data_IF_064532122094
#
_entry.id   IF_064532122094
#
_cell.length_a   1.000
_cell.length_b   1.000
_cell.length_c   1.000
_cell.angle_alpha   90.00
_cell.angle_beta   90.00
_cell.angle_gamma   90.00
#
_symmetry.space_group_name_H-M   'P 1'
#
loop_
_entity.id
_entity.type
_entity.pdbx_description
1 polymer ?
#
# COMPACT_ATOMS: atom_id res chain seq x y z
N UNK A 1 4.08 -17.23 -7.82
CA UNK A 1 4.17 -16.11 -7.01
C UNK A 1 5.57 -15.40 -7.32
N UNK A 2 6.65 -16.08 -6.92
CA UNK A 2 8.07 -15.57 -6.99
C UNK A 2 8.34 -14.87 -8.38
N UNK A 3 7.56 -14.91 -9.71
CA UNK A 3 7.93 -14.64 -10.67
C UNK A 3 6.94 -13.34 -10.81
N UNK A 4 6.05 -12.87 -9.91
CA UNK A 4 5.34 -11.99 -9.83
C UNK A 4 6.24 -10.89 -9.16
N UNK A 5 7.10 -11.03 -7.88
CA UNK A 5 7.98 -10.43 -7.53
C UNK A 5 9.53 -9.79 -8.39
N UNK A 6 9.37 -10.15 -9.79
CA UNK A 6 10.38 -10.06 -10.58
C UNK A 6 9.93 -9.34 -11.93
N UNK A 7 8.81 -9.02 -11.42
CA UNK A 7 8.03 -8.21 -12.79
C UNK A 7 7.93 -9.37 -14.20
N UNK A 8 7.78 -10.60 -14.25
CA UNK A 8 8.07 -11.99 -14.76
C UNK A 8 6.46 -11.63 -15.98
N UNK A 9 6.22 -11.87 -16.85
CA UNK A 9 5.13 -12.25 -17.11
C UNK A 9 4.67 -13.79 -17.42
N UNK A 10 3.66 -14.11 -16.61
CA UNK A 10 3.33 -15.64 -16.46
C UNK A 10 2.03 -15.75 -17.83
N UNK A 11 2.13 -16.86 -18.41
CA UNK A 11 1.99 -17.21 -19.61
C UNK A 11 0.64 -17.34 -19.41
N UNK A 12 -0.30 -17.39 -20.47
CA UNK A 12 -1.97 -17.21 -19.87
C UNK A 12 -2.94 -18.28 -19.26
N UNK A 13 -2.22 -19.35 -19.71
CA UNK A 13 -2.42 -20.99 -19.10
C UNK A 13 -2.34 -20.75 -17.82
N UNK A 14 -0.95 -20.64 -17.03
CA UNK A 14 -1.00 -20.42 -15.75
C UNK A 14 -1.62 -19.52 -14.72
N UNK A 15 -1.98 -18.78 -15.73
CA UNK A 15 -3.14 -17.37 -15.33
C UNK A 15 -4.22 -17.51 -15.51
N UNK A 16 -5.37 -18.32 -16.18
CA UNK A 16 -5.84 -19.15 -16.13
C UNK A 16 -6.52 -19.76 -14.98
N UNK A 17 -5.67 -20.86 -14.89
CA UNK A 17 -5.53 -21.84 -13.64
C UNK A 17 -5.56 -21.53 -12.74
N UNK A 18 -4.86 -20.20 -12.29
CA UNK A 18 -4.40 -19.19 -10.91
C UNK A 18 -5.57 -19.33 -10.82
N UNK A 19 -6.52 -18.30 -11.22
CA UNK A 19 -7.70 -17.71 -11.33
C UNK A 19 -8.97 -18.67 -11.17
N UNK A 20 -8.74 -19.30 -12.10
CA UNK A 20 -10.18 -20.78 -11.72
C UNK A 20 -9.96 -21.60 -10.25
N UNK A 21 -8.55 -21.50 -9.87
CA UNK A 21 -8.71 -22.35 -8.20
C UNK A 21 -8.58 -21.23 -7.32
N UNK A 22 -8.58 -19.82 -7.57
CA UNK A 22 -8.74 -19.00 -6.30
C UNK A 22 -10.35 -18.68 -6.64
N UNK A 23 -10.70 -18.78 -7.16
CA UNK A 23 -12.19 -18.38 -7.56
C UNK A 23 -13.06 -19.46 -6.69
N UNK A 24 -12.61 -20.78 -6.74
CA UNK A 24 -13.28 -21.48 -5.80
C UNK A 24 -13.32 -21.55 -4.34
N UNK A 25 -12.56 -20.73 -3.90
CA UNK A 25 -12.30 -20.50 -2.42
C UNK A 25 -12.96 -19.04 -2.12
N UNK A 26 -13.63 -19.39 -0.74
CA UNK A 26 -14.25 -18.36 -0.23
C UNK A 26 -13.34 -17.64 0.28
N UNK A 27 -13.84 -16.03 0.82
CA UNK A 27 -13.43 -15.06 1.13
C UNK A 27 -12.15 -15.11 2.33
N UNK A 28 -11.93 -16.24 3.36
CA UNK A 28 -11.44 -16.28 4.49
C UNK A 28 -10.16 -17.16 4.07
N UNK A 29 -10.80 -18.03 3.35
CA UNK A 29 -9.25 -19.11 2.64
C UNK A 29 -8.74 -18.43 1.78
N UNK A 30 -9.51 -17.67 0.86
CA UNK A 30 -8.63 -17.09 0.16
C UNK A 30 -7.67 -15.76 0.48
N UNK A 31 -7.83 -15.25 0.96
CA UNK A 31 -7.18 -14.72 1.91
C UNK A 31 -6.64 -15.34 3.01
N UNK A 32 -6.18 -16.64 3.34
CA UNK A 32 -5.32 -17.02 4.00
C UNK A 32 -3.99 -17.68 2.86
N UNK A 33 -4.48 -17.87 1.94
CA UNK A 33 -3.94 -18.19 0.67
C UNK A 33 -3.02 -17.27 0.29
N UNK A 34 -4.09 -15.64 0.42
CA UNK A 34 -2.18 -14.79 -0.19
C UNK A 34 -1.69 -14.70 1.08
N UNK A 35 -1.70 -14.99 2.12
CA UNK A 35 -1.10 -14.74 3.78
C UNK A 35 0.01 -15.89 3.75
N UNK A 36 -0.12 -17.10 3.61
CA UNK A 36 0.95 -18.28 3.20
C UNK A 36 1.25 -17.98 2.12
N UNK A 37 0.68 -17.50 0.95
CA UNK A 37 1.64 -17.41 -0.33
C UNK A 37 2.92 -15.98 0.13
N UNK A 38 2.72 -14.88 0.75
CA UNK A 38 3.27 -13.98 1.26
C UNK A 38 4.26 -14.70 2.30
N UNK A 39 4.16 -15.36 3.12
CA UNK A 39 4.77 -15.56 4.30
C UNK A 39 6.18 -16.77 3.52
N UNK A 40 5.99 -17.60 2.33
CA UNK A 40 6.57 -17.98 1.62
C UNK A 40 7.42 -17.65 0.87
N UNK A 41 7.13 -16.50 0.76
CA UNK A 41 7.95 -15.39 -0.27
C UNK A 41 8.63 -15.02 0.61
N UNK A 42 8.69 -14.13 1.96
CA UNK A 42 9.24 -13.84 3.22
C UNK A 42 10.10 -14.93 3.22
N UNK A 43 9.87 -15.75 3.58
CA UNK A 43 10.82 -17.15 4.01
C UNK A 43 12.24 -17.32 2.94
N UNK A 44 11.76 -17.49 1.49
CA UNK A 44 12.20 -17.63 0.40
C UNK A 44 13.23 -16.21 0.43
N UNK A 45 13.64 -14.62 0.66
CA UNK A 45 14.09 -14.12 0.44
C UNK A 45 14.64 -13.50 1.52
N UNK A 46 14.02 -13.71 2.72
CA UNK A 46 14.76 -13.14 4.18
C UNK A 46 15.06 -13.37 4.98
N UNK A 47 14.66 -15.39 4.98
CA UNK A 47 15.17 -15.83 5.74
C UNK A 47 16.02 -16.78 4.90
N UNK A 48 16.92 -17.66 6.35
CA UNK A 48 17.56 -18.63 5.69
C UNK A 48 17.08 -20.32 5.24
N UNK A 49 15.45 -20.41 5.24
CA UNK A 49 14.87 -21.59 5.12
C UNK A 49 15.13 -22.15 3.89
N UNK A 50 15.09 -21.02 2.95
CA UNK A 50 15.42 -21.70 1.47
C UNK A 50 16.91 -22.46 1.32
N UNK A 51 17.86 -21.91 2.14
CA UNK A 51 19.32 -22.39 1.85
C UNK A 51 18.99 -23.63 2.50
N UNK A 52 18.43 -23.79 3.65
CA UNK A 52 18.59 -25.50 4.18
C UNK A 52 18.31 -26.69 3.23
N UNK A 53 17.68 -26.37 2.30
CA UNK A 53 17.06 -27.29 1.49
C UNK A 53 17.99 -27.47 0.62
N UNK A 54 19.07 -26.86 0.69
CA UNK A 54 20.41 -26.77 -0.31
C UNK A 54 21.52 -27.73 0.44
N UNK A 55 22.60 -28.41 -0.41
CA UNK A 55 23.50 -28.80 0.41
C UNK A 55 24.49 -28.87 1.31
N UNK A 56 24.66 -27.44 0.40
CA UNK A 56 25.64 -26.56 1.01
C UNK A 56 25.12 -25.13 2.25
N UNK A 57 23.83 -25.16 1.94
CA UNK A 57 22.93 -24.08 3.17
C UNK A 57 22.74 -24.93 4.52
N UNK A 58 22.85 -26.29 4.02
CA UNK A 58 23.04 -27.11 5.45
C UNK A 58 24.12 -27.42 5.99
N UNK A 59 25.12 -27.38 5.42
CA UNK A 59 26.37 -27.48 5.59
C UNK A 59 26.59 -26.15 6.66
N UNK A 60 26.33 -24.84 6.08
CA UNK A 60 26.78 -23.22 6.40
C UNK A 60 25.71 -23.44 7.72
N UNK A 61 24.28 -23.76 8.23
CA UNK A 61 23.44 -24.23 9.04
C UNK A 61 24.07 -24.53 10.50
N UNK A 62 24.79 -25.86 9.96
CA UNK A 62 25.47 -26.11 11.44
C UNK A 62 26.83 -25.48 11.85
N UNK A 63 27.53 -24.90 10.25
CA UNK A 63 28.76 -24.47 10.96
C UNK A 63 28.68 -23.18 11.57
N UNK A 64 28.23 -22.33 11.13
CA UNK A 64 27.90 -20.97 11.35
C UNK A 64 27.72 -20.79 12.81
N UNK A 65 26.83 -21.75 13.93
CA UNK A 65 26.88 -21.61 15.28
C UNK A 65 28.23 -21.65 15.80
N UNK A 66 28.95 -22.34 15.55
CA UNK A 66 30.28 -22.93 15.80
C UNK A 66 31.36 -22.29 15.61
N UNK A 67 31.13 -21.28 14.60
CA UNK A 67 31.88 -20.10 14.34
C UNK A 67 31.65 -18.88 14.67
N UNK A 68 30.66 -18.81 15.51
CA UNK A 68 30.13 -17.20 16.17
C UNK A 68 30.77 -17.73 17.52
N UNK A 69 30.27 -19.37 18.06
CA UNK A 69 30.89 -19.21 19.37
C UNK A 69 32.16 -19.35 19.46
N UNK A 70 33.32 -19.94 18.54
CA UNK A 70 34.73 -19.77 18.32
C UNK A 70 35.14 -18.12 18.49
N UNK A 71 34.28 -17.30 17.63
CA UNK A 71 35.09 -16.01 17.46
C UNK A 71 34.90 -15.73 18.77
N UNK A 72 33.80 -15.46 19.74
CA UNK A 72 33.24 -15.00 21.35
C UNK A 72 34.74 -15.78 21.49
N UNK A 73 35.17 -16.93 22.02
CA UNK A 73 36.04 -17.32 22.86
C UNK A 73 37.68 -17.24 22.25
N UNK A 74 37.87 -17.28 20.95
CA UNK A 74 38.71 -16.30 20.50
C UNK A 74 39.31 -14.99 20.68
N UNK A 75 38.03 -14.04 20.82
CA UNK A 75 38.36 -12.48 21.50
C UNK A 75 38.57 -12.77 22.56
N UNK A 76 37.68 -13.64 23.16
CA UNK A 76 37.74 -13.86 24.82
C UNK A 76 38.93 -14.11 25.34
N UNK A 77 40.02 -14.86 24.76
CA UNK A 77 41.41 -15.56 25.15
C UNK A 77 42.35 -14.41 24.59
N UNK A 78 41.73 -13.77 23.83
CA UNK A 78 43.20 -12.45 22.85
C UNK A 78 43.50 -11.59 23.97
N UNK A 79 44.78 -11.20 23.60
CA UNK A 79 45.31 -10.43 24.53
C UNK A 79 44.55 -8.78 24.04
N UNK A 80 44.60 -7.60 24.94
CA UNK A 80 43.46 -6.13 24.54
C UNK A 80 44.39 -5.34 24.84
N UNK A 81 46.13 -5.86 25.20
CA UNK A 81 46.91 -4.52 25.40
C UNK A 81 46.60 -3.37 24.63
N UNK A 82 47.00 -2.27 24.58
CA UNK A 82 46.61 -1.53 24.10
C UNK A 82 45.49 -1.15 23.20
N UNK A 83 44.30 -1.86 23.46
CA UNK A 83 43.20 -1.18 22.71
C UNK A 83 42.06 -0.46 23.59
N UNK A 84 40.87 0.17 22.96
CA UNK A 84 40.01 1.38 23.77
C UNK A 84 39.14 0.14 24.21
N UNK A 85 39.21 0.39 25.29
CA UNK A 85 37.91 0.12 26.26
C UNK A 85 36.43 -0.13 25.82
N UNK A 86 36.05 1.00 25.31
CA UNK A 86 34.86 1.38 24.15
C UNK A 86 34.76 0.22 23.20
N UNK A 87 36.03 0.37 22.23
CA UNK A 87 35.78 -0.66 20.86
C UNK A 87 35.71 -2.30 21.76
N UNK A 88 36.38 -2.61 22.84
CA UNK A 88 36.37 -4.11 23.05
C UNK A 88 34.60 -4.62 23.60
N UNK A 89 34.27 -2.98 24.18
CA UNK A 89 32.94 -3.46 24.88
C UNK A 89 31.86 -3.79 23.28
N UNK A 90 31.66 -2.55 22.44
CA UNK A 90 30.98 -2.38 21.79
C UNK A 90 31.60 -4.04 20.29
N UNK A 91 32.94 -4.71 20.73
CA UNK A 91 32.74 -5.83 19.92
C UNK A 91 32.06 -7.09 20.52
N UNK A 92 32.39 -7.56 21.91
CA UNK A 92 31.74 -7.85 22.57
C UNK A 92 30.14 -7.96 22.31
N UNK A 93 29.37 -7.22 22.10
CA UNK A 93 27.81 -6.81 21.94
C UNK A 93 27.98 -7.57 20.36
N UNK A 94 28.79 -7.20 19.26
CA UNK A 94 28.55 -7.48 18.30
C UNK A 94 28.44 -8.38 18.55
N UNK A 95 29.65 -9.74 19.24
CA UNK A 95 29.73 -11.05 19.00
C UNK A 95 28.56 -11.88 19.59
N UNK A 96 28.26 -11.15 20.33
CA UNK A 96 27.12 -11.67 21.32
C UNK A 96 26.04 -11.81 20.67
N UNK A 97 25.58 -10.73 20.04
CA UNK A 97 24.00 -10.33 19.36
C UNK A 97 24.25 -11.15 17.69
N UNK A 98 25.68 -11.52 17.47
CA UNK A 98 25.82 -12.45 16.63
C UNK A 98 25.32 -13.82 16.73
N UNK A 99 25.77 -14.44 17.45
CA UNK A 99 26.01 -15.69 18.77
C UNK A 99 24.41 -16.16 18.65
N UNK A 100 23.85 -14.76 19.28
CA UNK A 100 22.29 -15.22 19.52
C UNK A 100 21.66 -15.44 18.40
N UNK A 101 21.91 -14.41 17.46
CA UNK A 101 21.20 -14.74 16.17
C UNK A 101 21.61 -16.19 15.42
N UNK A 102 22.63 -16.53 15.39
CA UNK A 102 22.65 -17.42 14.63
C UNK A 102 22.31 -18.69 15.13
N UNK A 103 22.28 -18.90 16.69
CA UNK A 103 22.05 -19.91 17.57
C UNK A 103 20.15 -19.68 17.44
N UNK A 104 19.50 -18.66 17.40
CA UNK A 104 18.04 -18.49 16.76
C UNK A 104 17.37 -19.43 16.27
N UNK A 105 17.80 -19.84 14.91
CA UNK A 105 17.27 -20.60 13.81
C UNK A 105 17.33 -22.14 14.19
N UNK A 106 18.18 -22.76 14.35
CA UNK A 106 18.72 -23.95 15.06
C UNK A 106 17.73 -24.06 16.00
N UNK A 107 17.74 -23.53 17.13
CA UNK A 107 17.25 -23.04 18.46
C UNK A 107 15.08 -23.62 17.68
N UNK A 108 14.84 -22.76 17.00
CA UNK A 108 12.93 -22.82 16.37
C UNK A 108 13.58 -23.57 15.84
N UNK A 109 14.51 -24.21 14.62
CA UNK A 109 13.85 -25.70 14.30
C UNK A 109 14.12 -27.16 15.28
N UNK A 110 15.17 -26.97 16.34
CA UNK A 110 14.88 -27.86 16.85
C UNK A 110 13.07 -27.94 17.97
N UNK A 111 12.67 -26.83 18.23
CA UNK A 111 12.01 -26.70 19.10
C UNK A 111 10.38 -27.52 18.02
N UNK A 112 10.37 -27.05 16.95
CA UNK A 112 9.39 -27.50 16.14
C UNK A 112 9.44 -29.11 15.45
N UNK A 113 10.71 -29.73 16.19
CA UNK A 113 10.68 -30.88 15.60
C UNK A 113 10.43 -32.00 16.96
N UNK A 114 10.35 -30.93 18.35
CA UNK A 114 9.91 -31.50 19.67
C UNK A 114 8.28 -31.36 19.64
N UNK A 115 8.11 -29.89 19.35
CA UNK A 115 6.58 -30.03 19.41
C UNK A 115 6.10 -28.95 18.36
N UNK A 116 5.16 -28.83 17.01
CA UNK A 116 4.51 -27.73 16.64
C UNK A 116 4.25 -26.30 17.17
N UNK A 117 3.67 -27.15 18.48
CA UNK A 117 2.50 -26.06 18.81
C UNK A 117 3.77 -24.81 19.70
N UNK A 118 4.84 -25.53 20.04
CA UNK A 118 6.35 -24.37 20.51
C UNK A 118 6.44 -23.51 19.90
N UNK A 119 6.86 -23.87 18.68
CA UNK A 119 7.28 -23.02 17.30
C UNK A 119 6.51 -22.31 17.28
N UNK A 120 5.35 -22.57 16.62
CA UNK A 120 3.99 -22.11 16.68
C UNK A 120 4.01 -20.74 17.69
N UNK A 121 3.81 -21.06 19.14
CA UNK A 121 3.87 -19.94 20.14
C UNK A 121 5.21 -19.13 20.39
N UNK A 122 6.26 -19.20 19.76
CA UNK A 122 7.12 -18.05 19.42
C UNK A 122 7.35 -17.64 18.37
N UNK A 123 6.52 -17.96 17.50
CA UNK A 123 6.35 -17.37 15.51
C UNK A 123 4.78 -16.67 15.90
N UNK A 124 3.88 -16.93 16.75
CA UNK A 124 2.66 -16.35 16.80
C UNK A 124 2.85 -14.73 17.03
N UNK A 125 3.69 -14.15 17.67
CA UNK A 125 4.19 -12.54 17.61
C UNK A 125 4.43 -12.28 16.24
N UNK A 126 4.61 -13.17 15.32
CA UNK A 126 4.91 -12.42 13.94
C UNK A 126 3.80 -13.36 13.19
N UNK A 127 2.22 -13.22 13.60
CA UNK A 127 1.78 -13.76 12.75
C UNK A 127 0.44 -12.68 12.79
N UNK A 128 0.44 -11.42 13.04
CA UNK A 128 -0.49 -10.30 13.09
C UNK A 128 -0.28 -9.39 12.14
N UNK A 129 1.40 -9.19 11.82
CA UNK A 129 1.81 -7.90 11.01
C UNK A 129 1.45 -7.04 9.90
N UNK A 130 1.01 -8.96 9.20
CA UNK A 130 0.28 -9.19 8.04
C UNK A 130 -0.72 -8.28 7.64
N UNK A 131 -1.76 -8.13 8.70
CA UNK A 131 -3.09 -7.69 8.50
C UNK A 131 -2.60 -5.87 8.90
N UNK A 132 -1.81 -5.92 9.18
CA UNK A 132 -1.62 -3.88 9.54
C UNK A 132 -0.99 -3.49 8.74
N UNK A 133 -2.47 -2.55 8.21
CA UNK A 133 -2.29 -1.37 7.45
C UNK A 133 -1.83 -0.09 7.92
N UNK A 134 -0.99 0.66 7.15
CA UNK A 134 -0.06 2.14 7.85
C UNK A 134 -1.13 3.09 7.54
N UNK A 135 -1.25 3.95 8.56
CA UNK A 135 -2.47 5.22 8.31
C UNK A 135 -1.86 6.60 8.52
N UNK A 136 -1.83 7.25 7.71
CA UNK A 136 -1.70 8.92 7.69
C UNK A 136 -2.81 9.84 7.36
N UNK A 137 -2.90 10.56 8.09
CA UNK A 137 -3.82 11.80 7.79
C UNK A 137 -3.15 13.26 7.64
N UNK A 138 -3.39 13.89 6.79
CA UNK A 138 -2.94 15.22 6.44
C UNK A 138 -3.68 16.17 7.26
N UNK A 139 -4.70 16.09 7.94
CA UNK A 139 -5.62 16.92 9.10
C UNK A 139 -4.50 16.79 10.32
N UNK A 140 -4.60 15.74 10.77
CA UNK A 140 -3.68 15.63 12.07
C UNK A 140 -2.39 15.83 11.62
N UNK A 141 -1.58 15.90 10.38
CA UNK A 141 -0.39 16.63 10.31
C UNK A 141 -0.21 17.91 10.27
N UNK A 142 -1.28 18.66 9.72
CA UNK A 142 -0.99 20.31 9.74
C UNK A 142 -1.62 21.04 11.35
N UNK A 143 -2.85 19.86 12.14
CA UNK A 143 -2.63 20.12 13.64
C UNK A 143 -1.30 20.28 14.55
N UNK A 144 -0.51 19.07 13.75
CA UNK A 144 0.65 19.02 14.91
C UNK A 144 1.92 20.04 14.08
N UNK A 145 1.66 20.73 12.80
CA UNK A 145 2.56 21.38 12.44
C UNK A 145 2.05 22.88 13.61
N UNK A 146 0.95 23.08 13.70
CA UNK A 146 0.63 24.40 14.37
C UNK A 146 0.43 24.60 15.77
N UNK A 147 0.45 23.08 16.66
CA UNK A 147 0.92 22.68 17.61
C UNK A 147 2.10 21.48 18.22
N UNK A 148 3.27 21.51 17.81
CA UNK A 148 3.82 20.58 17.80
C UNK A 148 3.75 19.99 19.41
N UNK A 149 4.17 18.80 19.02
CA UNK A 149 4.04 17.64 20.01
C UNK A 149 5.86 17.58 20.95
N UNK A 150 5.54 17.57 22.12
CA UNK A 150 6.90 16.95 22.87
C UNK A 150 7.92 16.91 21.97
N UNK A 151 8.10 15.60 21.51
CA UNK A 151 8.92 14.88 20.79
C UNK A 151 9.43 15.90 19.49
N UNK A 152 8.40 16.58 18.73
CA UNK A 152 8.45 17.60 17.46
C UNK A 152 9.34 19.00 18.44
N UNK A 153 9.18 19.49 19.61
CA UNK A 153 10.25 20.31 20.00
C UNK A 153 11.25 19.97 20.77
N UNK A 154 11.77 18.99 21.18
CA UNK A 154 13.00 18.70 20.96
C UNK A 154 13.61 18.31 20.12
N UNK A 155 13.51 18.11 18.71
CA UNK A 155 13.93 17.89 17.60
C UNK A 155 14.61 19.74 16.96
N UNK A 156 15.64 19.49 16.72
CA UNK A 156 16.62 20.69 16.98
C UNK A 156 16.58 21.19 16.18
N UNK A 157 16.49 21.04 14.67
CA UNK A 157 16.44 21.35 13.36
C UNK A 157 15.03 21.40 12.71
N UNK A 158 14.80 22.11 11.95
CA UNK A 158 13.11 21.97 11.31
C UNK A 158 13.10 21.05 10.48
N UNK A 159 13.92 20.21 9.47
CA UNK A 159 14.34 18.93 9.00
C UNK A 159 13.38 18.35 9.92
N UNK A 160 14.57 17.68 11.02
CA UNK A 160 14.47 17.00 12.04
C UNK A 160 13.19 16.91 12.46
N UNK A 161 12.12 17.82 12.61
CA UNK A 161 11.32 18.50 13.16
C UNK A 161 9.95 17.47 12.36
N UNK A 162 10.23 17.99 10.77
CA UNK A 162 9.66 17.59 10.23
C UNK A 162 9.25 16.05 9.87
N UNK A 163 10.38 15.42 9.89
CA UNK A 163 10.56 14.13 9.78
C UNK A 163 9.94 13.50 10.80
N UNK A 164 10.23 14.09 12.43
CA UNK A 164 9.50 13.15 13.46
C UNK A 164 8.23 13.66 13.04
N UNK A 165 7.49 14.51 12.49
CA UNK A 165 5.72 14.64 12.41
C UNK A 165 5.44 13.55 11.41
N UNK A 166 5.95 13.41 10.23
CA UNK A 166 5.70 12.24 8.94
C UNK A 166 5.98 10.83 9.48
N UNK A 167 7.13 10.17 9.86
CA UNK A 167 7.35 9.12 10.40
C UNK A 167 7.40 8.43 11.66
N UNK A 168 7.30 9.52 12.64
CA UNK A 168 6.98 8.96 14.41
C UNK A 168 5.15 8.84 14.66
N UNK A 169 4.55 9.14 13.74
CA UNK A 169 2.52 9.63 14.09
C UNK A 169 2.37 8.71 12.84
N UNK A 170 2.28 7.18 12.06
CA UNK A 170 2.63 6.67 11.63
C UNK A 170 1.45 5.78 12.61
N UNK A 171 0.17 5.51 12.22
CA UNK A 171 -0.60 4.50 13.01
C UNK A 171 -0.61 3.43 12.30
N UNK A 172 -0.88 2.51 12.69
CA UNK A 172 -0.91 0.70 12.69
C UNK A 172 -1.93 0.24 12.77
N UNK A 173 -3.29 -0.14 11.83
CA UNK A 173 -4.22 -0.60 12.12
C UNK A 173 -4.90 -2.03 11.26
N UNK A 174 -5.27 -2.78 12.38
CA UNK A 174 -5.56 -3.95 11.48
C UNK A 174 -6.62 -4.25 10.55
N UNK A 175 -6.37 -3.54 9.44
CA UNK A 175 -7.66 -3.58 8.25
C UNK A 175 -7.31 -3.58 7.00
N UNK A 176 -6.53 -4.64 6.76
CA UNK A 176 -6.21 -5.08 6.02
C UNK A 176 -6.63 -6.49 4.85
N UNK A 177 -7.02 -7.00 6.10
CA UNK A 177 -8.70 -7.75 5.79
C UNK A 177 -9.99 -6.94 5.17
N UNK A 178 -10.36 -6.32 5.95
CA UNK A 178 -11.36 -5.59 5.32
C UNK A 178 -10.86 -4.79 3.61
N UNK A 179 -9.81 -4.01 3.76
CA UNK A 179 -9.84 -4.26 2.52
C UNK A 179 -9.88 -4.97 1.49
N UNK A 180 -9.16 -5.80 1.42
CA UNK A 180 -8.58 -6.69 0.76
C UNK A 180 -10.33 -7.28 0.11
N UNK A 181 -11.48 -7.64 1.36
CA UNK A 181 -12.36 -8.05 1.06
C UNK A 181 -13.48 -6.96 0.24
N UNK A 182 -13.05 -5.41 0.18
CA UNK A 182 -13.80 -5.02 -0.52
C UNK A 182 -13.46 -4.35 -2.18
N UNK A 183 -12.01 -5.16 -1.86
CA UNK A 183 -11.95 -4.86 -2.95
C UNK A 183 -11.76 -6.01 -3.98
N UNK A 184 -12.03 -7.63 -3.79
CA UNK A 184 -12.15 -8.63 -4.18
C UNK A 184 -13.81 -8.26 -4.29
N UNK A 185 -14.77 -8.12 -4.16
CA UNK A 185 -15.99 -7.25 -4.47
C UNK A 185 -15.93 -6.75 -5.71
N UNK A 186 -15.28 -5.91 -5.68
CA UNK A 186 -15.44 -4.62 -6.76
C UNK A 186 -14.06 -5.49 -8.01
N UNK A 187 -13.91 -6.36 -8.01
CA UNK A 187 -12.96 -7.23 -8.99
C UNK A 187 -14.59 -8.15 -9.92
N UNK A 188 -14.71 -8.59 -8.54
CA UNK A 188 -15.84 -9.59 -8.86
C UNK A 188 -16.92 -9.01 -9.83
N UNK A 189 -17.62 -7.91 -9.24
CA UNK A 189 -18.76 -7.29 -9.83
C UNK A 189 -17.98 -6.83 -11.40
N UNK A 190 -16.55 -6.23 -11.44
CA UNK A 190 -15.80 -6.39 -12.85
C UNK A 190 -15.96 -7.14 -13.50
N UNK A 191 -15.68 -8.60 -13.44
CA UNK A 191 -15.64 -9.47 -13.77
C UNK A 191 -17.24 -9.79 -14.31
N UNK A 192 -18.54 -9.96 -13.82
CA UNK A 192 -19.49 -9.97 -13.89
C UNK A 192 -20.32 -9.05 -14.88
N UNK A 193 -20.54 -7.70 -14.57
CA UNK A 193 -20.81 -6.85 -15.17
C UNK A 193 -20.25 -6.39 -16.53
N UNK A 194 -19.06 -5.56 -16.12
CA UNK A 194 -18.29 -4.67 -16.79
C UNK A 194 -17.17 -5.04 -17.84
N UNK A 195 -16.50 -6.27 -17.77
CA UNK A 195 -15.43 -7.25 -18.83
C UNK A 195 -16.31 -7.70 -19.64
N UNK A 196 -15.96 -7.39 -20.40
CA UNK A 196 -17.11 -8.57 -21.69
C UNK A 196 -16.04 -8.79 -22.99
N UNK A 197 -15.10 -8.06 -23.02
CA UNK A 197 -13.72 -7.63 -24.34
C UNK A 197 -12.03 -7.76 -23.88
N UNK A 198 -11.48 -7.93 -24.45
CA UNK A 198 -10.36 -7.29 -24.53
C UNK A 198 -10.31 -5.79 -24.47
N UNK A 199 -10.97 -4.93 -24.72
CA UNK A 199 -10.77 -3.41 -24.67
C UNK A 199 -11.58 -2.49 -23.13
N UNK A 200 -12.51 -3.45 -22.52
CA UNK A 200 -12.87 -3.36 -21.29
C UNK A 200 -12.48 -3.77 -20.29
N UNK A 201 -11.39 -5.12 -20.41
CA UNK A 201 -10.55 -5.51 -19.41
C UNK A 201 -9.16 -4.56 -19.34
N UNK A 202 -8.89 -4.04 -20.48
CA UNK A 202 -7.47 -2.84 -20.40
C UNK A 202 -8.13 -1.53 -19.69
N UNK A 203 -9.50 -1.57 -20.49
CA UNK A 203 -9.97 -0.50 -19.77
C UNK A 203 -10.46 -0.29 -18.17
N UNK A 204 -10.84 -1.08 -17.22
CA UNK A 204 -11.11 -1.76 -15.88
C UNK A 204 -9.65 -1.89 -15.78
N UNK A 205 -8.82 -2.11 -15.74
CA UNK A 205 -7.24 -2.06 -15.45
C UNK A 205 -6.90 -0.76 -15.36
N UNK A 206 -7.15 0.06 -15.57
CA UNK A 206 -6.97 1.38 -15.69
C UNK A 206 -7.48 2.38 -15.03
N UNK A 207 -8.35 2.18 -14.64
CA UNK A 207 -9.66 2.99 -13.69
C UNK A 207 -9.20 3.26 -12.50
N UNK A 208 -9.35 4.45 -12.13
CA UNK A 208 -8.97 5.44 -10.84
C UNK A 208 -10.04 6.13 -9.98
N UNK A 209 -11.36 5.66 -10.69
CA UNK A 209 -12.73 6.36 -9.72
C UNK A 209 -13.42 6.93 -11.07
N UNK A 210 -13.33 6.70 -12.19
CA UNK A 210 -14.33 6.60 -13.68
C UNK A 210 -15.35 6.03 -13.60
N UNK A 211 -15.13 4.73 -12.68
CA UNK A 211 -16.58 3.61 -12.59
C UNK A 211 -17.74 3.54 -11.79
N UNK A 212 -16.49 4.43 -10.84
CA UNK A 212 -17.51 4.70 -9.22
C UNK A 212 -18.00 6.32 -9.55
N UNK A 213 -18.12 6.71 -10.59
CA UNK A 213 -18.08 9.01 -10.96
C UNK A 213 -18.81 8.50 -12.20
N UNK A 214 -19.43 6.76 -12.46
CA UNK A 214 -20.04 6.65 -13.76
C UNK A 214 -22.14 7.48 -14.15
N UNK A 215 -22.25 7.81 -12.90
CA UNK A 215 -23.78 8.25 -12.33
C UNK A 215 -23.49 9.74 -12.05
N UNK A 216 -22.25 10.50 -11.88
CA UNK A 216 -21.70 12.12 -11.90
C UNK A 216 -21.55 12.26 -12.76
N UNK A 217 -20.83 11.61 -13.97
CA UNK A 217 -19.89 11.87 -14.86
C UNK A 217 -18.98 13.20 -15.50
N UNK A 218 -19.85 14.50 -15.55
CA UNK A 218 -19.87 15.54 -15.72
C UNK A 218 -19.36 16.86 -15.02
N UNK A 219 -19.73 16.34 -13.30
CA UNK A 219 -19.36 17.51 -12.74
C UNK A 219 -18.19 16.99 -11.90
N UNK A 220 -17.71 15.81 -11.59
CA UNK A 220 -16.63 15.27 -10.60
C UNK A 220 -15.28 14.40 -11.67
N UNK A 221 -15.56 14.35 -13.02
CA UNK A 221 -14.63 13.65 -13.70
C UNK A 221 -13.41 14.32 -13.99
N UNK A 222 -13.47 15.63 -13.88
CA UNK A 222 -12.27 17.03 -13.65
C UNK A 222 -11.29 16.52 -12.50
N UNK A 223 -11.64 16.26 -11.43
CA UNK A 223 -10.85 15.67 -10.06
C UNK A 223 -9.86 14.20 -10.60
N UNK A 224 -10.40 13.81 -11.79
CA UNK A 224 -9.46 12.48 -12.02
C UNK A 224 -8.79 12.87 -13.18
N UNK A 225 -8.59 13.74 -13.92
CA UNK A 225 -7.70 14.28 -15.02
C UNK A 225 -6.26 14.55 -14.81
N UNK A 226 -5.87 14.83 -13.94
CA UNK A 226 -4.54 15.41 -13.08
C UNK A 226 -3.79 14.05 -12.81
N UNK A 227 -2.59 14.61 -12.54
CA UNK A 227 -1.24 13.57 -12.10
C UNK A 227 -2.11 12.66 -11.10
N UNK A 228 -1.69 11.42 -10.83
CA UNK A 228 -2.33 10.65 -9.73
C UNK A 228 -2.39 10.37 -8.82
N UNK A 229 -0.80 11.08 -8.10
CA UNK A 229 -0.67 11.97 -6.81
C UNK A 229 -1.17 12.84 -6.20
N UNK A 230 -1.46 13.53 -7.45
CA UNK A 230 -2.19 14.71 -7.47
C UNK A 230 -3.81 14.93 -7.23
N UNK A 231 -4.35 13.85 -7.94
CA UNK A 231 -5.43 13.53 -7.69
C UNK A 231 -5.98 12.81 -6.27
N UNK A 232 -4.85 11.88 -5.74
CA UNK A 232 -5.05 11.09 -4.42
C UNK A 232 -4.92 12.27 -3.48
N UNK A 233 -4.09 13.72 -3.20
CA UNK A 233 -4.09 14.32 -2.32
C UNK A 233 -4.73 15.07 -2.08
N UNK A 234 -5.84 15.55 -3.81
CA UNK A 234 -7.18 16.26 -3.89
C UNK A 234 -8.28 15.27 -2.90
N UNK A 235 -8.63 14.62 -3.50
CA UNK A 235 -9.36 13.49 -3.25
C UNK A 235 -9.56 13.14 -1.62
N UNK A 236 -7.93 12.85 -0.64
CA UNK A 236 -8.00 12.98 0.90
C UNK A 236 -8.38 13.87 1.36
N UNK A 237 -7.86 15.33 1.02
CA UNK A 237 -8.43 16.66 1.65
C UNK A 237 -9.99 16.74 1.56
N UNK A 238 -10.32 16.21 0.29
CA UNK A 238 -11.61 16.84 0.18
C UNK A 238 -12.70 15.71 1.03
N UNK A 239 -12.35 14.67 0.83
CA UNK A 239 -12.47 13.31 1.91
C UNK A 239 -12.84 13.93 3.02
N UNK A 240 -12.06 14.29 3.86
CA UNK A 240 -11.97 15.11 4.91
C UNK A 240 -12.94 15.99 5.15
N UNK A 241 -12.67 17.22 4.35
CA UNK A 241 -13.60 18.19 4.37
C UNK A 241 -15.13 17.67 4.59
N UNK A 242 -15.83 16.38 3.82
CA UNK A 242 -16.97 16.10 3.67
C UNK A 242 -17.12 15.20 5.38
N UNK A 243 -15.97 14.94 5.63
CA UNK A 243 -16.34 14.48 6.89
C UNK A 243 -16.61 14.84 8.39
N UNK A 244 -16.16 15.92 8.16
CA UNK A 244 -16.42 16.69 9.48
C UNK A 244 -16.62 17.88 8.95
N UNK A 245 -18.42 18.03 8.28
CA UNK A 245 -19.52 18.84 8.06
C UNK A 245 -20.83 18.35 8.99
N UNK A 246 -21.12 19.22 9.78
CA UNK A 246 -22.25 18.69 10.51
C UNK A 246 -23.47 17.91 10.24
N UNK A 247 -24.07 18.15 8.32
CA UNK A 247 -25.06 17.55 8.50
C UNK A 247 -25.10 16.02 7.17
N UNK A 248 -24.10 15.17 8.39
CA UNK A 248 -23.94 13.91 8.27
C UNK A 248 -25.08 13.58 9.07
N UNK A 249 -26.50 13.01 8.69
CA UNK A 249 -27.66 12.44 9.65
C UNK A 249 -26.64 11.19 10.54
N UNK A 250 -27.35 11.67 11.72
CA UNK A 250 -26.39 10.13 12.83
C UNK A 250 -26.34 8.76 12.43
N UNK A 251 -27.15 8.49 11.61
CA UNK A 251 -27.46 6.96 10.65
C UNK A 251 -25.97 6.80 9.33
N UNK A 252 -25.69 7.65 8.89
CA UNK A 252 -24.77 8.20 8.16
C UNK A 252 -23.06 7.97 8.54
N UNK A 253 -23.15 8.19 10.27
CA UNK A 253 -21.94 8.17 10.85
C UNK A 253 -20.97 6.88 10.74
N UNK A 254 -21.70 5.75 10.51
CA UNK A 254 -21.87 4.41 11.16
C UNK A 254 -21.48 3.59 10.06
N UNK A 255 -21.62 3.93 7.99
CA UNK A 255 -21.93 3.17 7.49
C UNK A 255 -20.59 2.59 6.88
N UNK A 256 -20.46 1.53 6.40
CA UNK A 256 -19.60 0.21 6.36
C UNK A 256 -18.74 1.41 5.00
N UNK A 257 -19.23 1.73 4.17
CA UNK A 257 -18.46 2.91 3.04
C UNK A 257 -17.80 3.76 3.50
N UNK A 258 -18.72 4.60 4.59
CA UNK A 258 -17.64 5.74 5.30
C UNK A 258 -16.29 5.34 5.73
N UNK A 259 -16.26 3.82 6.30
CA UNK A 259 -15.31 3.80 7.43
C UNK A 259 -14.25 3.03 6.35
N UNK A 260 -14.79 1.85 5.28
CA UNK A 260 -13.92 1.54 4.86
C UNK A 260 -13.32 3.10 3.89
N UNK A 261 -14.05 3.93 3.11
CA UNK A 261 -13.42 4.93 2.13
C UNK A 261 -12.20 5.85 2.84
N UNK A 262 -12.93 5.85 4.30
CA UNK A 262 -11.73 6.91 5.46
C UNK A 262 -10.33 5.62 5.34
N UNK A 263 -10.49 4.79 5.76
CA UNK A 263 -9.35 3.68 5.76
C UNK A 263 -8.75 3.65 4.48
N UNK A 264 -9.02 3.36 3.49
CA UNK A 264 -8.45 3.17 2.26
C UNK A 264 -7.42 4.42 1.63
N UNK A 265 -8.35 5.88 2.02
CA UNK A 265 -7.32 7.01 1.47
C UNK A 265 -6.82 7.47 2.89
N UNK A 266 -6.49 6.84 3.97
CA UNK A 266 -5.51 7.54 4.48
C UNK A 266 -4.00 6.29 4.33
N UNK A 267 -4.60 5.08 4.01
CA UNK A 267 -3.48 4.29 3.47
C UNK A 267 -2.66 4.79 2.31
N UNK A 268 -4.05 5.38 1.04
CA UNK A 268 -3.20 5.75 0.12
C UNK A 268 -2.30 7.37 0.30
N UNK A 269 -2.83 8.28 1.31
CA UNK A 269 -2.17 9.47 1.97
C UNK A 269 -0.79 8.75 2.17
N UNK A 270 -0.94 7.40 3.04
CA UNK A 270 0.45 7.24 3.70
C UNK A 270 1.00 6.96 2.93
N UNK A 271 1.22 5.99 1.58
CA UNK A 271 1.95 5.88 0.41
C UNK A 271 2.38 6.83 -0.10
N UNK A 272 1.62 8.13 -0.24
CA UNK A 272 1.60 9.88 -1.06
C UNK A 272 3.02 10.47 -0.24
N UNK A 273 2.73 9.69 0.96
CA UNK A 273 3.78 10.75 2.26
C UNK A 273 5.07 10.02 1.95
N UNK A 274 5.08 8.92 2.85
CA UNK A 274 6.55 7.97 3.04
C UNK A 274 6.97 6.84 1.93
N UNK A 275 5.63 6.05 1.18
CA UNK A 275 6.53 5.48 0.31
C UNK A 275 6.02 5.23 -1.39
N UNK A 276 5.96 6.96 -2.22
CA UNK A 276 5.87 7.25 -2.77
C UNK A 276 5.91 6.24 -4.11
N UNK A 277 7.04 6.09 -4.09
CA UNK A 277 7.86 4.72 -5.13
C UNK A 277 6.61 3.56 -5.34
N UNK A 278 5.89 2.78 -4.25
CA UNK A 278 4.50 2.17 -4.32
C UNK A 278 3.29 2.60 -4.72
N UNK A 279 3.15 3.95 -4.46
CA UNK A 279 1.96 5.01 -4.96
C UNK A 279 1.91 4.39 -6.33
N UNK A 280 2.58 5.06 -7.04
CA UNK A 280 2.93 5.03 -8.95
C UNK A 280 4.77 5.45 -8.62
N UNK A 281 4.69 4.91 -10.07
CA UNK A 281 6.42 5.70 -10.69
C UNK A 281 6.27 6.98 -10.75
N UNK A 282 7.22 7.76 -10.35
CA UNK A 282 7.28 9.21 -10.38
C UNK A 282 5.79 9.94 -9.37
N UNK A 283 5.88 9.19 -8.14
CA UNK A 283 5.24 10.05 -7.40
C UNK A 283 5.33 11.23 -6.88
N UNK A 284 5.22 11.83 -6.19
CA UNK A 284 6.12 13.50 -6.13
C UNK A 284 5.50 13.84 -4.32
N UNK A 285 6.18 13.32 -3.48
CA UNK A 285 6.09 13.47 -2.15
C UNK A 285 5.91 14.68 -1.44
N UNK A 286 6.49 15.77 -2.74
CA UNK A 286 6.66 16.87 -2.02
C UNK A 286 5.76 17.75 -1.91
N UNK A 287 4.51 17.15 -2.89
CA UNK A 287 3.08 17.98 -2.68
C UNK A 287 2.74 17.96 -1.77
N UNK A 288 2.33 16.98 -0.90
CA UNK A 288 2.17 16.71 0.74
C UNK A 288 2.77 18.32 1.78
N UNK A 289 4.26 18.09 1.59
CA UNK A 289 4.86 19.67 2.13
C UNK A 289 3.93 20.32 1.81
N UNK A 290 4.08 21.05 -0.04
CA UNK A 290 3.24 21.98 0.02
C UNK A 290 2.11 22.73 0.23
N UNK A 291 1.04 21.11 0.18
CA UNK A 291 -0.10 21.26 0.32
C UNK A 291 -0.67 21.83 2.08
N UNK A 292 -0.01 20.71 3.32
CA UNK A 292 0.64 21.09 4.57
C UNK A 292 0.60 22.33 4.79
N UNK A 293 1.40 22.92 3.82
CA UNK A 293 1.84 24.53 4.29
C UNK A 293 1.20 25.49 4.02
N UNK A 294 0.28 25.47 2.99
CA UNK A 294 -1.03 25.71 2.85
C UNK A 294 -1.69 25.96 3.33
N UNK A 295 -2.29 24.63 3.69
CA UNK A 295 -3.49 24.49 5.00
C UNK A 295 -3.19 25.17 6.06
N UNK A 296 -1.94 25.08 6.45
CA UNK A 296 -1.10 25.92 7.81
C UNK A 296 -1.27 27.50 7.53
N UNK A 297 -1.35 27.75 6.51
CA UNK A 297 -1.20 29.18 5.94
C UNK A 297 -2.44 29.94 5.95
N UNK A 298 -3.94 28.91 5.36
CA UNK A 298 -4.66 29.96 5.19
C UNK A 298 -5.78 29.64 6.65
N UNK A 299 -5.24 28.44 7.78
CA UNK A 299 -6.22 28.73 9.02
C UNK A 299 -4.55 29.46 9.68
N UNK A 300 -4.07 30.78 10.09
CA UNK A 300 -3.44 31.33 10.95
C UNK A 300 -4.60 31.89 12.05
N UNK A 301 -5.89 32.35 11.38
CA UNK A 301 -6.51 32.72 12.42
C UNK A 301 -6.82 32.00 13.68
N UNK A 302 -6.54 30.40 13.10
CA UNK A 302 -7.09 29.42 14.71
C UNK A 302 -5.66 28.95 15.50
N UNK A 303 -6.61 29.43 16.69
CA UNK A 303 -5.38 29.57 17.89
C UNK A 303 -5.73 28.35 18.73
N UNK A 304 -6.29 27.38 18.61
CA UNK A 304 -6.66 25.87 19.30
C UNK A 304 -6.86 24.88 17.95
N UNK A 305 -6.12 24.77 16.79
CA UNK A 305 -6.58 23.77 15.55
C UNK A 305 -6.78 22.33 16.03
N UNK A 306 -8.12 21.80 15.69
CA UNK A 306 -8.40 20.77 15.86
C UNK A 306 -8.38 20.17 14.52
N UNK A 307 -8.08 18.82 14.03
CA UNK A 307 -9.06 18.00 12.81
C UNK A 307 -10.21 19.08 12.15
N UNK A 308 -11.38 18.67 12.86
CA UNK A 308 -12.63 19.26 12.63
C UNK A 308 -12.66 21.05 12.23
N UNK A 309 -12.23 21.88 13.17
CA UNK A 309 -11.87 23.43 13.17
C UNK A 309 -10.83 23.34 11.83
N UNK A 310 -10.49 22.55 11.49
CA UNK A 310 -9.50 22.96 10.76
C UNK A 310 -9.97 22.74 8.65
N UNK A 311 -10.81 21.68 9.04
CA UNK A 311 -11.17 21.26 7.90
C UNK A 311 -12.63 22.04 7.91
N UNK A 312 -13.31 22.69 8.65
CA UNK A 312 -14.52 24.21 8.88
C UNK A 312 -13.71 24.93 8.16
N UNK A 313 -12.71 25.51 8.38
CA UNK A 313 -12.09 26.87 8.16
C UNK A 313 -11.83 26.33 6.55
N UNK A 314 -10.77 25.58 5.99
CA UNK A 314 -10.76 24.91 4.76
C UNK A 314 -12.16 25.24 3.99
N UNK A 315 -13.19 24.38 4.42
CA UNK A 315 -13.92 23.73 3.48
C UNK A 315 -14.94 25.68 3.33
N UNK A 316 -14.78 26.40 3.86
CA UNK A 316 -15.35 27.72 4.22
C UNK A 316 -14.49 28.89 3.30
N UNK A 317 -13.16 28.53 3.06
CA UNK A 317 -12.70 29.01 2.22
C UNK A 317 -13.23 29.83 0.41
N UNK A 318 -12.76 31.16 -0.09
CA UNK A 318 -13.36 31.12 -1.03
C UNK A 318 -12.02 31.30 -1.92
N UNK A 319 -12.16 30.50 -3.42
CA UNK A 319 -10.93 29.97 -4.16
C UNK A 319 -10.23 31.77 -4.35
N UNK A 320 -9.17 32.02 -3.98
CA UNK A 320 -8.63 33.07 -4.73
C UNK A 320 -7.56 32.67 -5.79
N UNK A 321 -7.09 31.55 -6.23
CA UNK A 321 -6.70 31.26 -7.02
C UNK A 321 -6.90 29.64 -7.15
N UNK A 322 -6.22 29.14 -8.42
CA UNK A 322 -6.67 27.17 -8.85
C UNK A 322 -5.14 26.92 -8.52
N UNK A 323 -5.31 26.01 -7.31
CA UNK A 323 -4.69 25.09 -6.26
C UNK A 323 -5.04 24.15 -5.86
N UNK A 324 -4.15 22.96 -5.21
CA UNK A 324 -5.01 22.11 -4.92
C UNK A 324 -5.84 21.81 -3.84
N UNK A 325 -5.69 22.46 -3.00
CA UNK A 325 -7.10 22.76 -1.69
C UNK A 325 -7.63 24.06 -2.20
N UNK A 326 -8.11 24.51 -3.37
CA UNK A 326 -9.20 25.06 -3.70
C UNK A 326 -9.91 24.06 -4.87
N UNK A 327 -8.77 23.06 -5.41
CA UNK A 327 -9.54 21.53 -6.11
C UNK A 327 -10.25 21.33 -5.20
N UNK A 328 -9.08 20.71 -4.04
CA UNK A 328 -10.14 19.79 -2.68
C UNK A 328 -11.56 20.76 -2.37
N UNK A 329 -11.35 21.96 -2.16
CA UNK A 329 -12.64 22.20 -1.78
C UNK A 329 -13.85 21.91 -2.53
N UNK A 330 -13.59 22.53 -4.01
CA UNK A 330 -14.36 22.46 -4.86
C UNK A 330 -15.28 20.88 -4.77
N UNK A 331 -14.03 20.17 -4.71
CA UNK A 331 -14.39 18.76 -4.93
C UNK A 331 -15.55 18.32 -3.75
N UNK A 332 -15.26 18.56 -2.86
CA UNK A 332 -15.58 18.60 -1.13
C UNK A 332 -17.43 19.21 -1.56
N UNK A 333 -17.22 20.07 -2.11
CA UNK A 333 -18.72 20.86 -1.83
C UNK A 333 -19.75 20.32 -3.01
N UNK A 334 -18.77 19.48 -4.58
CA UNK A 334 -20.14 18.88 -5.13
C UNK A 334 -20.19 17.55 -4.52
N UNK A 335 -19.38 16.73 -4.03
CA UNK A 335 -19.81 15.80 -3.12
C UNK A 335 -20.72 15.85 -2.08
N UNK A 336 -21.08 16.74 -1.62
CA UNK A 336 -21.68 17.59 -0.25
C UNK A 336 -23.16 18.12 -0.75
N UNK A 337 -23.43 17.74 -2.37
CA UNK A 337 -24.45 17.89 -3.35
C UNK A 337 -25.21 16.34 -3.23
N UNK A 338 -24.17 15.84 -3.19
CA UNK A 338 -24.83 14.39 -2.71
C UNK A 338 -25.44 13.74 -1.65
N UNK A 339 -26.72 12.93 -1.74
CA UNK A 339 -27.48 12.43 -0.65
C UNK A 339 -26.13 11.57 0.32
N UNK A 340 -26.06 11.47 1.00
CA UNK A 340 -25.29 10.69 2.56
C UNK A 340 -24.58 9.61 2.04
N UNK A 341 -25.81 8.40 2.02
CA UNK A 341 -25.55 7.27 1.73
C UNK A 341 -24.49 6.86 0.18
N UNK A 342 -25.36 7.47 -0.84
CA UNK A 342 -24.83 7.71 -2.26
C UNK A 342 -23.10 8.61 -2.08
N UNK A 343 -22.94 9.52 -1.50
CA UNK A 343 -21.59 10.37 -1.35
C UNK A 343 -20.57 8.97 -0.96
N UNK A 344 -21.04 8.72 0.57
CA UNK A 344 -20.04 7.21 0.35
C UNK A 344 -19.49 6.67 0.51
N UNK A 345 -20.75 6.02 -0.40
CA UNK A 345 -20.27 4.78 -1.22
C UNK A 345 -19.29 5.04 -2.64
N UNK A 346 -19.67 6.20 -3.42
CA UNK A 346 -19.08 6.77 -4.61
C UNK A 346 -17.72 7.11 -4.00
N UNK A 347 -17.30 8.06 -2.46
CA UNK A 347 -15.85 8.14 -2.39
C UNK A 347 -15.19 6.84 -1.97
N UNK A 348 -16.08 6.23 -1.53
CA UNK A 348 -15.25 4.45 -1.11
C UNK A 348 -15.15 3.81 -2.87
N UNK A 349 -15.77 3.60 -3.59
CA UNK A 349 -15.66 3.13 -5.32
C UNK A 349 -14.52 3.51 -5.42
N UNK A 350 -14.27 5.05 -5.63
CA UNK A 350 -13.31 6.10 -6.05
C UNK A 350 -11.97 5.25 -5.48
N UNK A 351 -11.88 5.88 -3.71
CA UNK A 351 -10.77 4.85 -3.32
C UNK A 351 -10.00 3.56 -3.26
N UNK A 352 -11.51 2.64 -3.66
CA UNK A 352 -10.88 1.33 -4.18
C UNK A 352 -10.25 1.04 -5.69
N UNK A 353 -10.74 1.90 -6.44
CA UNK A 353 -10.00 1.59 -7.82
C UNK A 353 -8.85 2.66 -7.31
N UNK A 354 -8.65 3.91 -6.97
CA UNK A 354 -7.64 4.22 -6.70
C UNK A 354 -6.19 3.33 -6.19
N UNK A 355 -6.84 2.25 -4.95
CA UNK A 355 -6.03 1.30 -4.68
C UNK A 355 -5.61 0.40 -5.71
N UNK A 356 -6.51 -0.34 -6.72
CA UNK A 356 -6.08 -1.36 -7.41
C UNK A 356 -4.90 -0.59 -8.09
N UNK A 357 -5.30 0.41 -8.98
CA UNK A 357 -4.65 1.41 -9.43
C UNK A 357 -3.15 1.36 -9.22
N UNK A 358 -2.48 1.74 -7.89
CA UNK A 358 -1.61 1.55 -7.47
C UNK A 358 -0.68 0.41 -7.19
N UNK A 359 -1.21 -0.97 -6.61
CA UNK A 359 -1.23 -2.26 -6.48
C UNK A 359 -0.71 -2.87 -8.13
N UNK A 360 -1.54 -2.32 -9.30
CA UNK A 360 -1.63 -3.07 -10.79
C UNK A 360 0.43 -1.83 -10.91
N UNK A 361 0.38 -0.89 -10.55
CA UNK A 361 1.30 0.01 -11.05
C UNK A 361 2.60 -0.24 -10.19
N UNK A 362 2.67 -0.72 -8.95
CA UNK A 362 3.64 -0.67 -8.12
C UNK A 362 5.10 -2.03 -8.59
N UNK A 363 5.75 -1.85 -9.09
CA UNK A 363 6.71 -2.83 -9.44
C UNK A 363 6.92 -3.75 -8.34
N UNK A 364 7.35 -5.16 -9.07
CA UNK A 364 7.12 -6.06 -8.19
C UNK A 364 8.16 -6.55 -7.06
N UNK A 365 9.43 -6.14 -7.39
CA UNK A 365 10.63 -6.11 -6.82
C UNK A 365 10.37 -5.15 -5.37
N UNK A 366 9.21 -3.98 -5.48
CA UNK A 366 8.94 -2.76 -4.27
C UNK A 366 7.96 -3.69 -3.46
N UNK A 367 6.95 -4.37 -4.00
CA UNK A 367 6.45 -5.50 -2.94
C UNK A 367 7.28 -6.58 -2.34
N UNK A 368 8.35 -7.03 -2.87
CA UNK A 368 9.50 -8.02 -2.27
C UNK A 368 10.13 -7.01 -1.46
N UNK A 369 10.62 -6.00 -1.77
CA UNK A 369 10.95 -5.53 -0.52
C UNK A 369 10.44 -4.54 0.75
N UNK A 370 9.32 -4.61 0.32
CA UNK A 370 8.19 -4.09 1.89
C UNK A 370 7.99 -5.58 2.67
N UNK A 371 8.40 -6.59 2.01
CA UNK A 371 8.23 -7.96 3.13
C UNK A 371 9.12 -8.14 4.39
N UNK A 372 10.09 -7.51 3.66
CA UNK A 372 11.89 -6.94 4.68
C UNK A 372 11.20 -6.11 5.73
N UNK A 373 10.41 -4.77 5.39
CA UNK A 373 9.83 -4.09 6.57
C UNK A 373 8.84 -4.36 6.93
N UNK A 374 8.35 -5.37 7.20
CA UNK A 374 7.10 -5.74 8.26
C UNK A 374 5.75 -6.71 7.06
N UNK A 375 5.69 -5.79 5.39
CA UNK A 375 4.99 -6.07 4.88
C UNK A 375 3.98 -4.96 4.43
N UNK A 376 3.73 -4.63 3.23
CA UNK A 376 2.34 -3.94 3.05
C UNK A 376 0.78 -4.04 2.32
N UNK A 377 0.40 -3.22 3.04
CA UNK A 377 -0.97 -4.10 2.31
C UNK A 377 -1.59 -3.85 1.28
N UNK A 378 -0.58 -2.37 0.66
CA UNK A 378 -0.70 -2.64 -1.23
C UNK A 378 -0.60 -4.35 -1.85
N UNK A 379 0.78 -4.91 -1.03
CA UNK A 379 1.15 -6.36 -1.82
C UNK A 379 0.14 -7.26 -1.95
N UNK A 380 -1.06 -7.45 -0.62
CA UNK A 380 -1.96 -8.17 -0.20
C UNK A 380 -3.11 -8.17 -1.35
N UNK A 381 -3.46 -6.56 -1.35
CA UNK A 381 -3.86 -5.88 -3.25
C UNK A 381 -3.34 -6.72 -4.48
N UNK A 382 -2.07 -6.00 -4.66
CA UNK A 382 -1.31 -6.36 -5.95
C UNK A 382 -1.65 -7.95 -5.99
N UNK A 383 -1.14 -9.13 -4.99
CA UNK A 383 -1.41 -10.39 -5.06
C UNK A 383 -2.62 -10.91 -5.55
N UNK A 384 -3.77 -10.74 -4.55
CA UNK A 384 -5.46 -11.05 -5.21
C UNK A 384 -5.56 -9.80 -6.38
N UNK A 385 -5.48 -9.18 -6.80
CA UNK A 385 -5.35 -8.64 -8.29
C UNK A 385 -4.87 -9.51 -9.29
N UNK A 386 -3.45 -10.02 -8.96
CA UNK A 386 -2.87 -11.18 -10.28
C UNK A 386 -3.70 -12.16 -9.99
N UNK A 387 -3.85 -12.73 -8.81
CA UNK A 387 -4.93 -13.79 -8.65
C UNK A 387 -5.89 -13.95 -9.22
N UNK A 388 -6.74 -12.88 -8.99
CA UNK A 388 -8.20 -12.12 -9.82
C UNK A 388 -7.75 -12.52 -11.36
N UNK A 389 -6.35 -12.59 -12.27
CA UNK A 389 -6.35 -12.65 -13.02
C UNK A 389 -6.50 -11.33 -14.02
N UNK A 390 -6.35 -9.75 -13.20
CA UNK A 390 -6.12 -8.61 -13.51
C UNK A 390 -4.43 -8.51 -14.27
N UNK A 391 -4.96 -7.26 -15.24
CA UNK A 391 -3.51 -6.61 -15.79
C UNK A 391 -2.96 -6.45 -14.64
N UNK A 392 -1.43 -6.95 -15.00
CA UNK A 392 -0.31 -6.64 -13.60
C UNK A 392 0.68 -5.71 -14.51
N UNK A 393 1.39 -4.56 -13.73
CA UNK A 393 2.50 -4.21 -14.39
C UNK A 393 3.28 -4.51 -15.34
N UNK A 394 3.68 -6.04 -15.22
CA UNK A 394 4.09 -6.86 -16.24
C UNK A 394 3.48 -7.21 -17.39
N UNK A 395 2.30 -7.48 -17.46
CA UNK A 395 1.37 -7.66 -18.34
C UNK A 395 1.78 -6.26 -19.26
N UNK A 396 1.23 -5.21 -18.73
CA UNK A 396 0.84 -3.96 -19.78
C UNK A 396 2.73 -3.82 -20.83
N UNK A 397 3.32 -4.31 -19.74
CA UNK A 397 4.62 -4.36 -20.67
C UNK A 397 4.88 -5.24 -22.11
N UNK A 398 4.32 -6.42 -21.99
CA UNK A 398 4.23 -7.77 -22.58
C UNK A 398 3.02 -7.41 -23.71
N UNK A 399 1.96 -7.06 -23.31
CA UNK A 399 0.65 -6.99 -23.97
C UNK A 399 0.75 -5.72 -24.90
N UNK A 400 0.97 -5.96 -26.33
CA UNK A 400 0.68 -4.55 -27.16
C UNK A 400 -0.32 -4.03 -26.49
N UNK A 401 -0.21 -2.11 -27.27
CA UNK A 401 -1.51 -2.03 -27.02
C UNK A 401 -2.43 -2.33 -28.23
N UNK A 402 -4.14 -2.42 -28.11
CA UNK A 402 -4.76 -2.30 -29.20
C UNK A 402 -4.75 -1.22 -30.39
N UNK A 403 -4.31 -1.40 -31.71
CA UNK A 403 -4.28 -0.67 -32.39
C UNK A 403 -5.69 -0.01 -32.44
N UNK A 404 -6.25 1.39 -32.31
CA UNK A 404 -7.33 2.12 -32.59
C UNK A 404 -8.18 1.48 -33.18
N UNK A 405 -9.06 0.54 -33.15
CA UNK A 405 -10.19 0.41 -34.44
C UNK A 405 -11.05 1.54 -34.68
N UNK A 406 -10.55 1.65 -35.89
CA UNK A 406 -11.20 2.93 -36.78
C UNK A 406 -12.58 2.74 -36.90
N UNK A 407 -12.97 3.65 -36.19
CA UNK A 407 -14.75 4.08 -35.89
C UNK A 407 -15.40 4.00 -37.32
N UNK A 408 -15.39 3.36 -38.32
CA UNK A 408 -15.71 3.72 -39.80
C UNK A 408 -16.11 1.90 -40.02
N UNK A 409 -17.23 1.49 -39.51
CA UNK A 409 -17.55 0.33 -40.08
C UNK A 409 -17.44 0.18 -42.22
N UNK A 410 -16.84 -0.61 -42.66
CA UNK A 410 -16.43 -0.83 -43.70
C UNK A 410 -16.50 -2.48 -44.18
N UNK A 411 -17.32 -2.89 -44.33
CA UNK A 411 -16.96 -3.98 -45.08
C UNK A 411 -16.16 -4.23 -46.38
N UNK A 412 -14.96 -5.03 -46.24
CA UNK A 412 -14.19 -5.39 -47.09
C UNK A 412 -15.09 -6.63 -47.32
N UNK A 413 -15.75 -6.37 -48.40
CA UNK A 413 -16.34 -7.34 -49.61
C UNK A 413 -14.92 -8.01 -50.80
N UNK A 414 -15.07 -9.28 -51.03
CA UNK A 414 -14.00 -9.93 -52.15
C UNK A 414 -14.15 -8.92 -53.19
N UNK A 415 -12.94 -9.10 -54.01
CA UNK A 415 -13.04 -8.97 -55.08
C UNK A 415 -11.65 -9.35 -55.92
N UNK A 416 -11.77 -11.17 -56.45
CA UNK A 416 -10.74 -12.13 -57.35
C UNK A 416 -11.13 -11.03 -58.63
N UNK A 417 -9.80 -11.02 -59.26
CA UNK A 417 -10.16 -10.43 -60.64
C UNK A 417 -8.93 -9.52 -60.96
N UNK A 418 -7.87 -9.16 -61.44
CA UNK A 418 -7.40 -9.72 -62.64
C UNK A 418 -6.27 -9.40 -62.82
N UNK A 419 -5.11 -10.31 -63.48
CA UNK A 419 -3.66 -10.55 -63.60
C UNK A 419 -3.70 -9.87 -65.07
N UNK A 420 -2.40 -9.65 -65.64
CA UNK A 420 -2.06 -10.27 -66.47
C UNK A 420 -1.40 -11.85 -66.97
#
# INVERSE_FOLDING_TARGET
MNRMFVDQYAPYSVRIEGLTSFLKLDYKDAYSELQKGLGKTFDGMYTRVGSINTGLGAGSFLLLPFLALASIVLFATSGKDGQNEKDIRVTYILLCSTTVLELWYPLLLFLYLLDPCIFNFFNGPFEGWHDMASQHNIMSLCVRKKKPTFLMKVATFNFLRELVNQHLYIQQVPIAYQITGTVRRHMEDGWKEYIRDPASYKSFSALRGQLALRMHHHQLAWSLKMPFDESVLVWHVARDLCFYQPNTSAQCQQGEAKQRGREISNYMFYLLLIRPEMLMLGAKSYLVTLASDKIVENSKGLLEPTEESLAREIFNLSPSAPDMVSNACKLAKALMELGGDERWTLIQGVWVEMLCYSASRCRGYLHAKSLGDGGECLTYIYLLWSFMGMETLADRHHMSEPLPFDSQGRHGQSAEGDMP
#
